data_IF_427419448942
#
_entry.id   IF_427419448942
#
_cell.length_a   1.000
_cell.length_b   1.000
_cell.length_c   1.000
_cell.angle_alpha   90.00
_cell.angle_beta   90.00
_cell.angle_gamma   90.00
#
_symmetry.space_group_name_H-M   'P 1'
#
loop_
_entity.id
_entity.type
_entity.pdbx_description
1 polymer ?
#
# COMPACT_ATOMS: atom_id res chain seq x y z
N UNK A 1 -25.73 4.00 -10.94
CA UNK A 1 -26.28 4.12 -12.10
C UNK A 1 -26.40 5.57 -12.80
N UNK A 2 -26.04 4.54 -13.81
CA UNK A 2 -25.89 5.77 -15.57
C UNK A 2 -25.69 7.24 -15.63
N UNK A 3 -24.72 7.49 -16.35
CA UNK A 3 -24.04 7.09 -17.49
C UNK A 3 -24.80 8.22 -18.84
N UNK A 4 -23.95 8.54 -20.11
CA UNK A 4 -24.69 9.02 -21.22
C UNK A 4 -24.49 10.53 -20.53
N UNK A 5 -24.26 11.52 -21.92
CA UNK A 5 -23.45 11.43 -22.96
C UNK A 5 -23.27 12.68 -23.66
N UNK A 6 -22.71 12.87 -24.44
CA UNK A 6 -22.23 14.07 -25.63
C UNK A 6 -24.12 14.91 -25.87
N UNK A 7 -23.85 15.95 -26.64
CA UNK A 7 -23.75 16.25 -28.30
C UNK A 7 -23.24 17.69 -28.20
N UNK A 8 -23.31 18.41 -29.08
CA UNK A 8 -23.44 19.18 -29.92
C UNK A 8 -23.61 20.35 -29.90
N UNK A 9 -22.75 21.27 -30.49
CA UNK A 9 -22.66 22.34 -31.84
C UNK A 9 -24.07 23.21 -31.57
N UNK A 10 -23.15 24.57 -31.40
CA UNK A 10 -24.32 25.61 -31.89
C UNK A 10 -23.73 26.46 -33.19
N UNK A 11 -23.76 26.43 -34.26
CA UNK A 11 -23.45 27.47 -35.20
C UNK A 11 -24.19 28.57 -35.42
N UNK A 12 -23.84 29.47 -35.53
CA UNK A 12 -24.64 30.89 -36.50
C UNK A 12 -23.45 31.94 -37.14
N UNK A 13 -23.02 32.23 -38.10
CA UNK A 13 -23.60 32.48 -39.32
C UNK A 13 -23.19 34.30 -39.56
N UNK A 14 -22.90 34.58 -40.71
CA UNK A 14 -22.97 35.37 -41.68
C UNK A 14 -22.61 36.90 -41.52
N UNK A 15 -22.50 37.92 -41.83
CA UNK A 15 -22.74 38.75 -43.35
C UNK A 15 -21.81 40.18 -43.70
N UNK A 16 -20.73 40.08 -44.57
CA UNK A 16 -20.41 41.39 -45.58
C UNK A 16 -20.78 42.47 -45.31
N UNK A 17 -19.70 43.68 -45.45
CA UNK A 17 -20.04 44.72 -46.49
C UNK A 17 -18.38 45.02 -47.11
N UNK A 18 -18.49 45.03 -48.63
CA UNK A 18 -17.98 45.97 -49.35
C UNK A 18 -17.57 47.35 -49.50
N UNK A 19 -16.92 47.65 -50.60
CA UNK A 19 -17.48 48.63 -51.22
C UNK A 19 -16.57 48.87 -52.89
N UNK A 20 -16.99 49.56 -54.07
CA UNK A 20 -16.43 49.77 -55.40
C UNK A 20 -16.65 51.70 -55.08
N UNK A 21 -15.30 51.83 -56.20
CA UNK A 21 -15.96 53.37 -57.12
C UNK A 21 -14.76 53.33 -57.94
N UNK A 22 -14.61 53.37 -59.56
CA UNK A 22 -15.39 54.03 -60.58
C UNK A 22 -14.05 55.36 -61.20
N UNK A 23 -13.85 55.43 -61.63
CA UNK A 23 -14.08 57.19 -63.06
C UNK A 23 -13.11 56.33 -64.18
N UNK A 24 -14.00 57.41 -65.34
CA UNK A 24 -13.53 57.04 -66.79
C UNK A 24 -13.68 59.08 -67.33
N UNK A 25 -12.62 58.31 -68.58
CA UNK A 25 -13.03 59.25 -69.47
C UNK A 25 -11.59 59.64 -70.51
N UNK A 26 -11.36 59.00 -71.28
CA UNK A 26 -11.35 59.29 -72.95
C UNK A 26 -10.62 60.21 -73.67
N UNK A 27 -9.70 60.47 -74.50
CA UNK A 27 -9.50 60.48 -75.71
C UNK A 27 -8.64 59.73 -76.62
N UNK A 28 -9.16 59.76 -77.76
CA UNK A 28 -9.32 58.59 -79.38
C UNK A 28 -7.46 58.72 -79.98
N UNK A 29 -7.18 58.19 -80.40
CA UNK A 29 -6.42 57.89 -81.57
C UNK A 29 -5.93 56.32 -81.83
N UNK A 30 -6.99 56.14 -83.69
CA UNK A 30 -6.73 55.35 -84.50
C UNK A 30 -6.28 53.82 -84.22
N UNK A 31 -6.98 52.57 -84.78
CA UNK A 31 -7.26 51.99 -85.78
C UNK A 31 -5.83 50.91 -85.97
N UNK A 32 -5.86 49.84 -85.39
CA UNK A 32 -6.72 48.41 -86.41
C UNK A 32 -6.43 47.19 -85.43
N UNK A 33 -7.12 46.46 -85.76
CA UNK A 33 -8.05 45.42 -86.43
C UNK A 33 -8.78 44.96 -85.85
N UNK A 34 -9.77 44.18 -86.25
CA UNK A 34 -10.45 42.57 -86.15
C UNK A 34 -10.67 42.47 -84.78
N UNK A 35 -12.08 42.18 -83.99
CA UNK A 35 -13.40 41.21 -84.61
C UNK A 35 -13.30 40.09 -84.67
N UNK A 36 -13.16 38.92 -83.19
CA UNK A 36 -14.71 38.35 -83.14
C UNK A 36 -14.74 37.74 -81.82
N UNK A 37 -15.96 38.25 -81.16
CA UNK A 37 -16.20 38.26 -79.82
C UNK A 37 -16.73 36.46 -79.77
N UNK A 38 -16.90 35.47 -78.60
CA UNK A 38 -17.10 34.09 -77.93
C UNK A 38 -17.07 33.07 -78.25
N UNK A 39 -16.75 32.20 -77.60
CA UNK A 39 -16.62 31.36 -76.50
C UNK A 39 -15.54 30.06 -76.18
N UNK A 40 -14.84 30.79 -75.03
CA UNK A 40 -14.15 29.82 -74.19
C UNK A 40 -14.24 29.85 -72.72
N UNK A 41 -15.23 30.13 -72.33
CA UNK A 41 -15.25 30.54 -70.36
C UNK A 41 -15.80 29.80 -69.65
N UNK A 42 -16.59 28.51 -70.72
CA UNK A 42 -16.74 27.33 -69.08
C UNK A 42 -15.25 26.49 -69.04
N UNK A 43 -13.92 26.69 -69.66
CA UNK A 43 -13.10 25.78 -69.46
C UNK A 43 -12.34 26.54 -68.43
N UNK A 44 -12.16 27.89 -68.14
CA UNK A 44 -10.58 28.15 -67.74
C UNK A 44 -11.52 28.20 -65.88
N UNK A 45 -13.29 28.13 -65.24
CA UNK A 45 -13.75 28.16 -64.66
C UNK A 45 -13.51 26.25 -63.98
N UNK A 46 -13.53 25.65 -64.61
CA UNK A 46 -13.38 24.12 -64.80
C UNK A 46 -11.87 23.77 -64.46
N UNK A 47 -10.72 24.41 -64.83
CA UNK A 47 -9.58 24.57 -64.49
C UNK A 47 -9.49 25.06 -63.21
N UNK A 48 -9.98 26.10 -62.74
CA UNK A 48 -9.80 26.94 -61.56
C UNK A 48 -10.47 25.79 -60.36
N UNK A 49 -11.70 24.70 -60.64
CA UNK A 49 -12.18 24.46 -59.81
C UNK A 49 -11.08 23.18 -59.50
N UNK A 50 -10.56 22.13 -60.92
CA UNK A 50 -9.83 21.08 -60.56
C UNK A 50 -7.77 21.90 -59.81
N UNK A 51 -8.10 22.76 -60.26
CA UNK A 51 -6.77 23.23 -59.51
C UNK A 51 -7.03 23.50 -57.95
N UNK A 52 -8.32 24.01 -57.58
CA UNK A 52 -8.84 23.89 -56.18
C UNK A 52 -8.67 22.34 -55.28
N UNK A 53 -9.54 21.44 -56.10
CA UNK A 53 -9.23 19.99 -55.56
C UNK A 53 -8.13 19.28 -55.53
N UNK A 54 -7.21 19.82 -56.71
CA UNK A 54 -6.17 19.53 -56.35
C UNK A 54 -5.17 19.86 -55.60
N UNK A 55 -5.41 20.49 -55.16
CA UNK A 55 -4.67 21.73 -53.88
C UNK A 55 -5.08 21.34 -52.92
N UNK A 56 -6.06 20.95 -52.52
CA UNK A 56 -7.00 20.56 -51.17
C UNK A 56 -6.38 19.34 -51.55
N UNK A 57 -6.62 17.71 -52.04
CA UNK A 57 -5.83 16.78 -52.23
C UNK A 57 -4.04 16.45 -51.20
N UNK A 58 -3.49 17.51 -52.08
CA UNK A 58 -2.10 18.33 -51.91
C UNK A 58 -2.02 18.10 -50.34
N UNK A 59 -2.92 19.01 -49.80
CA UNK A 59 -3.04 19.55 -48.33
C UNK A 59 -3.06 18.49 -47.40
N UNK A 60 -4.07 17.45 -47.96
CA UNK A 60 -4.40 16.35 -46.83
C UNK A 60 -3.90 15.09 -46.90
N UNK A 61 -2.80 15.07 -48.25
CA UNK A 61 -1.31 14.45 -48.05
C UNK A 61 -0.32 14.62 -47.60
N UNK A 62 -0.46 15.65 -47.29
CA UNK A 62 0.60 16.59 -46.84
C UNK A 62 0.59 15.91 -45.27
N UNK A 63 -0.78 16.96 -44.86
CA UNK A 63 -0.73 16.46 -43.65
C UNK A 63 -1.04 14.88 -43.14
N UNK A 64 -0.91 14.09 -43.74
CA UNK A 64 -1.13 12.71 -43.74
C UNK A 64 0.17 12.31 -43.67
N UNK A 65 1.37 13.00 -44.47
CA UNK A 65 2.89 12.52 -44.10
C UNK A 65 3.31 12.76 -43.37
N UNK A 66 2.67 13.91 -42.21
CA UNK A 66 3.12 14.96 -41.81
C UNK A 66 2.79 14.35 -40.46
N UNK A 67 1.77 13.71 -40.05
CA UNK A 67 0.88 12.58 -39.06
C UNK A 67 2.25 11.48 -39.18
N UNK A 68 1.77 10.87 -40.10
CA UNK A 68 2.92 9.56 -40.33
C UNK A 68 4.34 10.04 -39.48
N UNK A 69 4.94 11.04 -40.22
CA UNK A 69 6.28 11.15 -39.74
C UNK A 69 6.35 11.51 -38.25
N UNK A 70 5.54 12.20 -37.51
CA UNK A 70 5.30 12.65 -36.22
C UNK A 70 5.28 11.38 -35.49
N UNK A 71 4.17 10.58 -35.83
CA UNK A 71 3.63 9.38 -35.04
C UNK A 71 5.03 8.52 -34.53
N UNK A 72 5.90 8.14 -36.19
CA UNK A 72 6.81 7.36 -36.29
C UNK A 72 7.96 8.22 -35.15
N UNK A 73 8.16 9.37 -34.82
CA UNK A 73 9.45 10.18 -34.38
C UNK A 73 8.63 9.89 -32.53
N UNK A 74 6.94 9.86 -32.77
CA UNK A 74 6.77 9.89 -30.98
C UNK A 74 6.79 7.94 -30.57
N UNK A 75 6.76 7.63 -31.81
CA UNK A 75 7.00 6.08 -31.44
C UNK A 75 8.43 5.75 -31.23
N UNK A 76 9.61 6.00 -31.77
CA UNK A 76 11.09 5.88 -30.93
C UNK A 76 11.29 6.61 -30.34
N UNK A 77 10.65 8.06 -29.65
CA UNK A 77 11.01 8.17 -28.25
C UNK A 77 10.21 7.80 -27.36
N UNK A 78 8.88 7.09 -27.03
CA UNK A 78 8.02 6.36 -26.34
C UNK A 78 8.86 4.99 -25.64
N UNK A 79 9.38 4.53 -27.18
CA UNK A 79 10.47 3.20 -27.23
C UNK A 79 11.71 3.26 -26.66
N UNK A 80 12.17 4.39 -26.49
CA UNK A 80 13.65 5.31 -25.80
C UNK A 80 13.46 5.45 -24.32
N UNK A 81 12.40 5.89 -24.27
CA UNK A 81 12.06 6.12 -22.92
C UNK A 81 11.71 5.34 -22.08
N UNK A 82 11.07 4.05 -22.34
CA UNK A 82 10.64 3.36 -21.97
C UNK A 82 11.51 1.93 -21.68
N UNK A 83 12.86 2.08 -22.41
CA UNK A 83 14.21 1.04 -22.57
C UNK A 83 14.39 1.71 -21.39
N UNK A 84 15.01 3.51 -21.26
CA UNK A 84 15.54 3.92 -20.08
C UNK A 84 14.75 4.11 -18.96
N UNK A 85 13.89 4.01 -18.81
CA UNK A 85 12.88 3.58 -17.45
C UNK A 85 13.09 2.09 -17.14
N UNK A 86 13.26 0.58 -17.69
CA UNK A 86 13.35 -0.17 -17.55
C UNK A 86 15.03 -0.39 -17.56
N UNK A 87 15.83 -0.25 -17.93
CA UNK A 87 17.01 0.01 -17.52
C UNK A 87 17.53 0.57 -16.40
N UNK A 88 17.36 1.74 -16.08
CA UNK A 88 17.04 2.23 -14.70
C UNK A 88 16.33 1.36 -13.54
N UNK A 89 15.20 0.77 -13.47
CA UNK A 89 14.52 0.16 -12.47
C UNK A 89 15.72 -1.06 -12.21
N UNK A 90 16.44 -1.72 -13.53
CA UNK A 90 17.01 -2.99 -13.65
C UNK A 90 18.24 -2.50 -12.50
N UNK A 91 19.10 -1.40 -12.80
CA UNK A 91 19.54 -1.47 -12.18
C UNK A 91 19.58 -1.17 -10.68
N UNK A 92 18.39 -0.59 -10.38
CA UNK A 92 18.13 -0.05 -8.88
C UNK A 92 17.99 -1.28 -8.02
N UNK A 93 17.06 -2.85 -9.25
CA UNK A 93 17.10 -3.81 -8.39
C UNK A 93 18.31 -4.66 -8.02
N UNK A 94 19.22 -4.32 -8.98
CA UNK A 94 20.81 -5.20 -8.79
C UNK A 94 21.23 -4.50 -7.74
N UNK A 95 21.41 -3.05 -7.46
CA UNK A 95 22.00 -2.41 -6.36
C UNK A 95 21.30 -2.45 -5.23
N UNK A 96 19.85 -2.76 -4.91
CA UNK A 96 18.76 -3.21 -3.97
C UNK A 96 19.40 -4.24 -3.12
N UNK A 97 19.64 -5.58 -4.15
CA UNK A 97 20.11 -6.71 -4.28
C UNK A 97 21.52 -6.77 -3.55
N UNK A 98 22.25 -6.09 -4.24
CA UNK A 98 23.85 -5.90 -3.80
C UNK A 98 23.92 -5.37 -2.21
N UNK A 99 23.02 -4.03 -2.13
CA UNK A 99 22.67 -3.43 -0.70
C UNK A 99 22.22 -4.77 0.25
N UNK A 100 21.28 -5.44 0.41
CA UNK A 100 20.50 -6.46 0.89
C UNK A 100 21.70 -7.60 0.83
N UNK A 101 22.29 -7.83 0.19
CA UNK A 101 23.47 -8.76 0.47
C UNK A 101 24.89 -8.15 1.70
N UNK A 102 25.05 -7.03 0.96
CA UNK A 102 26.18 -6.49 1.89
C UNK A 102 25.72 -6.21 3.20
N UNK A 103 24.41 -5.41 3.49
CA UNK A 103 24.00 -5.76 4.89
C UNK A 103 23.65 -7.36 5.72
N UNK A 104 23.37 -7.94 4.83
CA UNK A 104 23.39 -9.11 5.36
C UNK A 104 25.05 -10.04 5.64
N UNK A 105 26.07 -9.64 5.00
CA UNK A 105 26.95 -9.89 5.32
C UNK A 105 27.63 -9.30 6.30
N UNK A 106 27.40 -8.23 6.46
CA UNK A 106 27.96 -7.52 7.79
C UNK A 106 27.26 -8.16 8.81
N UNK A 107 26.10 -8.43 9.24
CA UNK A 107 25.37 -8.69 10.17
C UNK A 107 26.07 -9.89 10.72
N UNK A 108 26.26 -11.10 9.78
CA UNK A 108 27.32 -12.34 10.08
C UNK A 108 28.24 -11.99 10.61
N UNK A 109 29.16 -11.41 9.87
CA UNK A 109 30.51 -10.89 10.29
C UNK A 109 30.38 -9.99 11.74
N UNK A 110 28.97 -8.98 12.09
CA UNK A 110 28.95 -8.81 13.16
C UNK A 110 28.94 -9.98 14.42
N UNK A 111 28.20 -10.30 14.03
CA UNK A 111 27.49 -11.94 15.10
C UNK A 111 29.28 -12.59 15.28
N UNK A 112 29.81 -12.96 14.08
CA UNK A 112 31.57 -13.61 14.48
C UNK A 112 32.23 -11.91 15.15
N UNK A 113 32.60 -11.57 15.01
CA UNK A 113 33.02 -10.25 15.61
C UNK A 113 32.88 -10.15 17.22
N UNK A 114 31.60 -10.10 16.95
CA UNK A 114 30.93 -9.80 18.80
C UNK A 114 31.75 -11.02 19.34
N UNK A 115 32.69 -10.57 20.62
CA UNK A 115 33.54 -11.52 21.38
C UNK A 115 32.05 -12.26 22.43
N UNK A 116 31.99 -13.15 22.88
CA UNK A 116 31.34 -14.24 24.19
C UNK A 116 30.61 -13.55 24.95
N UNK A 117 30.99 -12.41 25.50
CA UNK A 117 30.43 -11.74 26.88
C UNK A 117 29.07 -10.85 26.42
N UNK A 118 29.25 -10.56 25.08
CA UNK A 118 27.78 -9.68 24.67
C UNK A 118 26.98 -11.16 24.27
N UNK A 119 26.50 -11.61 25.20
CA UNK A 119 25.46 -12.87 25.15
C UNK A 119 24.02 -11.87 25.12
N UNK A 120 23.28 -11.99 23.68
CA UNK A 120 22.24 -11.44 23.25
C UNK A 120 20.86 -11.70 24.51
N UNK A 121 21.37 -12.62 25.06
CA UNK A 121 20.28 -13.61 25.82
C UNK A 121 18.77 -13.79 25.67
N UNK A 122 18.61 -14.02 24.08
CA UNK A 122 17.76 -13.81 23.27
C UNK A 122 16.86 -15.39 23.10
N UNK A 123 17.75 -16.52 23.79
CA UNK A 123 16.95 -17.71 23.98
C UNK A 123 16.13 -17.34 26.04
N UNK A 124 16.44 -16.82 26.60
CA UNK A 124 15.66 -16.75 27.67
C UNK A 124 14.65 -15.56 27.13
N UNK A 125 14.83 -14.69 26.81
CA UNK A 125 13.72 -13.37 26.33
C UNK A 125 12.87 -14.53 25.64
N UNK A 126 13.28 -14.93 24.82
CA UNK A 126 12.38 -15.99 23.81
C UNK A 126 11.36 -16.87 24.55
N UNK A 127 11.87 -17.02 25.78
CA UNK A 127 10.98 -18.42 26.48
C UNK A 127 10.32 -17.88 27.43
N UNK A 128 10.74 -16.16 27.66
CA UNK A 128 9.92 -15.41 28.57
C UNK A 128 8.36 -14.95 27.38
N UNK A 129 8.92 -14.73 26.46
CA UNK A 129 8.09 -14.12 25.53
C UNK A 129 6.74 -15.15 25.16
N UNK A 130 7.30 -16.68 24.92
CA UNK A 130 6.64 -17.58 24.30
C UNK A 130 5.62 -17.88 25.53
N UNK A 131 5.94 -17.85 26.65
CA UNK A 131 5.36 -18.17 27.79
C UNK A 131 4.05 -17.04 27.41
N UNK A 132 4.41 -15.79 27.55
CA UNK A 132 3.21 -14.58 27.82
C UNK A 132 2.09 -14.85 26.02
N UNK A 133 2.95 -15.85 25.19
CA UNK A 133 2.21 -15.85 23.81
C UNK A 133 1.09 -17.36 24.30
N UNK A 134 1.57 -17.79 24.69
CA UNK A 134 0.97 -19.73 25.01
C UNK A 134 -0.63 -19.30 25.90
N UNK A 135 -0.29 -18.29 26.89
CA UNK A 135 -1.02 -18.10 27.88
C UNK A 135 -1.54 -17.19 27.87
N UNK A 136 -1.66 -16.34 26.59
CA UNK A 136 -2.58 -15.22 26.31
C UNK A 136 -4.05 -15.45 26.70
N UNK A 137 -4.54 -16.26 26.89
CA UNK A 137 -6.23 -16.60 26.99
C UNK A 137 -6.10 -17.33 28.27
N UNK A 138 -4.92 -17.48 28.74
CA UNK A 138 -4.99 -18.54 30.29
C UNK A 138 -4.24 -19.94 30.09
N UNK A 139 -4.67 -20.47 30.96
CA UNK A 139 -4.03 -22.28 30.53
C UNK A 139 -5.70 -22.82 30.40
N UNK A 140 -5.59 -23.89 29.38
CA UNK A 140 -6.65 -24.81 28.98
C UNK A 140 -6.77 -25.65 29.91
N UNK A 141 -7.82 -26.12 30.48
CA UNK A 141 -8.11 -26.69 31.75
C UNK A 141 -8.38 -28.07 31.15
N UNK A 142 -8.74 -28.69 29.94
CA UNK A 142 -9.63 -29.65 29.23
C UNK A 142 -8.23 -30.70 28.78
N UNK A 143 -8.29 -31.69 29.67
CA UNK A 143 -7.14 -32.53 29.32
C UNK A 143 -7.60 -33.23 28.16
N UNK A 144 -8.11 -33.24 27.45
CA UNK A 144 -8.11 -33.80 26.32
C UNK A 144 -8.17 -32.36 24.87
N UNK A 145 -7.67 -31.74 25.02
CA UNK A 145 -7.35 -30.64 24.18
C UNK A 145 -5.86 -30.69 23.63
N UNK A 146 -5.28 -30.75 22.80
CA UNK A 146 -4.08 -30.55 22.39
C UNK A 146 -3.50 -28.91 22.82
N UNK A 147 -3.96 -28.36 23.20
CA UNK A 147 -3.59 -27.07 23.81
C UNK A 147 -3.09 -27.13 25.09
N UNK A 148 -3.96 -27.93 26.11
CA UNK A 148 -3.42 -28.44 27.23
C UNK A 148 -2.38 -29.24 27.74
N UNK A 149 -2.18 -29.93 26.48
CA UNK A 149 -0.59 -30.63 26.79
C UNK A 149 -0.01 -29.68 26.31
N UNK A 150 0.18 -28.80 25.46
CA UNK A 150 1.52 -27.85 25.01
C UNK A 150 1.69 -26.97 25.98
N UNK A 151 0.67 -26.54 26.60
CA UNK A 151 0.82 -25.62 27.68
C UNK A 151 1.75 -26.51 29.06
N UNK A 152 1.38 -27.34 29.31
CA UNK A 152 1.62 -28.23 30.18
C UNK A 152 2.90 -29.06 30.05
N UNK A 153 3.13 -29.39 28.67
CA UNK A 153 4.84 -29.90 27.99
C UNK A 153 6.08 -28.36 28.51
N UNK A 154 5.21 -27.35 27.71
CA UNK A 154 6.24 -26.29 28.10
C UNK A 154 6.38 -25.81 29.68
N UNK A 155 5.39 -25.72 30.60
CA UNK A 155 5.75 -25.34 31.61
C UNK A 155 6.47 -26.10 32.66
N UNK A 156 6.74 -27.79 32.21
CA UNK A 156 7.82 -28.68 32.61
C UNK A 156 8.87 -28.93 31.79
N UNK A 157 9.41 -28.51 30.43
CA UNK A 157 10.24 -28.42 30.12
C UNK A 157 10.91 -26.89 30.57
N UNK A 158 10.19 -25.91 30.88
CA UNK A 158 11.04 -24.25 30.81
C UNK A 158 11.34 -24.53 32.71
N UNK A 159 10.30 -24.49 33.18
CA UNK A 159 9.56 -24.42 34.45
C UNK A 159 11.40 -25.16 35.60
N UNK A 160 12.08 -24.61 36.81
CA UNK A 160 12.54 -25.28 37.59
C UNK A 160 11.92 -26.02 38.00
N UNK A 161 12.50 -26.94 39.13
CA UNK A 161 11.75 -27.52 40.24
C UNK A 161 11.57 -26.79 41.18
N UNK A 162 12.86 -26.06 41.66
CA UNK A 162 12.75 -24.75 42.71
C UNK A 162 12.16 -23.32 42.21
N UNK A 163 10.84 -23.25 40.82
CA UNK A 163 10.23 -22.40 41.00
C UNK A 163 9.63 -21.62 41.97
N UNK A 164 9.75 -20.15 42.46
CA UNK A 164 9.48 -19.93 43.58
C UNK A 164 7.95 -18.67 42.38
N UNK A 165 6.97 -18.75 43.19
CA UNK A 165 5.80 -18.31 42.76
C UNK A 165 4.99 -17.31 44.38
N UNK A 166 4.91 -16.96 43.89
CA UNK A 166 3.49 -15.93 45.36
C UNK A 166 4.45 -16.39 46.85
N UNK A 167 5.45 -16.78 46.87
CA UNK A 167 5.73 -17.48 48.45
C UNK A 167 6.28 -18.65 48.07
N UNK A 168 5.53 -19.55 47.58
CA UNK A 168 5.30 -21.56 47.19
C UNK A 168 6.36 -21.72 46.51
N UNK A 169 6.91 -22.49 46.70
CA UNK A 169 8.26 -23.77 45.87
C UNK A 169 7.28 -24.07 45.03
N UNK A 170 7.85 -24.52 43.67
CA UNK A 170 6.89 -26.35 42.67
C UNK A 170 6.13 -25.15 41.15
N UNK A 171 6.63 -25.93 40.62
CA UNK A 171 5.52 -25.93 39.19
C UNK A 171 3.41 -26.20 39.91
N UNK A 172 3.68 -27.21 40.69
CA UNK A 172 1.94 -27.15 40.99
C UNK A 172 1.32 -26.03 41.53
N UNK A 173 2.34 -24.85 42.06
CA UNK A 173 2.09 -23.75 42.67
C UNK A 173 0.85 -22.70 41.77
N UNK A 174 2.07 -22.94 39.93
CA UNK A 174 1.47 -22.34 39.02
C UNK A 174 0.59 -22.51 38.27
N UNK A 175 -0.03 -24.04 38.78
CA UNK A 175 -1.01 -24.59 37.86
C UNK A 175 -2.08 -24.08 38.71
N UNK A 176 -2.32 -24.52 40.10
CA UNK A 176 -3.10 -23.73 41.08
C UNK A 176 -3.60 -22.82 40.69
N UNK A 177 -2.56 -21.67 40.55
CA UNK A 177 -3.32 -20.28 40.50
C UNK A 177 -4.11 -20.31 38.93
N UNK A 178 -3.03 -20.76 37.73
CA UNK A 178 -4.51 -21.13 36.45
C UNK A 178 -5.33 -21.72 36.65
N UNK A 179 -5.76 -22.48 37.70
CA UNK A 179 -6.85 -23.24 37.87
C UNK A 179 -7.66 -22.42 38.42
N UNK A 180 -7.36 -21.66 39.54
CA UNK A 180 -8.03 -20.22 40.28
C UNK A 180 -8.52 -18.99 38.81
N UNK A 181 -7.50 -18.07 38.50
CA UNK A 181 -7.91 -17.16 37.25
C UNK A 181 -9.09 -18.06 36.57
N UNK A 182 -8.75 -19.39 35.41
CA UNK A 182 -9.85 -19.83 35.06
C UNK A 182 -11.12 -20.06 35.72
N UNK A 183 -11.29 -20.47 36.73
CA UNK A 183 -12.40 -20.58 37.43
C UNK A 183 -12.90 -19.43 38.20
N UNK A 184 -12.30 -18.60 38.00
CA UNK A 184 -13.03 -17.82 39.04
C UNK A 184 -13.26 -16.57 37.94
N UNK A 185 -12.42 -16.26 36.90
CA UNK A 185 -13.50 -14.82 36.01
C UNK A 185 -13.55 -15.58 34.89
N UNK A 186 -14.25 -14.99 34.61
CA UNK A 186 -15.10 -15.50 32.88
C UNK A 186 -14.51 -15.06 31.72
N UNK A 187 -13.46 -14.00 31.73
CA UNK A 187 -12.54 -14.00 31.00
C UNK A 187 -11.11 -13.52 31.26
N UNK A 188 -10.54 -14.14 30.64
CA UNK A 188 -9.10 -13.78 31.11
C UNK A 188 -8.03 -13.56 29.72
N UNK A 189 -7.33 -12.33 29.85
CA UNK A 189 -6.29 -11.94 28.67
C UNK A 189 -5.27 -11.45 29.70
N UNK A 190 -3.85 -11.71 28.80
CA UNK A 190 -2.65 -11.35 29.43
C UNK A 190 -2.30 -10.29 28.11
N UNK A 191 -1.52 -9.01 28.27
CA UNK A 191 -0.71 -7.97 27.26
C UNK A 191 0.76 -7.88 27.72
N UNK A 192 1.81 -8.32 27.09
CA UNK A 192 2.93 -7.82 27.29
C UNK A 192 3.56 -6.87 26.28
N UNK A 193 4.28 -6.20 27.59
CA UNK A 193 4.22 -4.53 27.03
C UNK A 193 5.85 -5.04 26.85
N UNK A 194 6.38 -5.20 27.72
CA UNK A 194 8.27 -5.23 27.19
C UNK A 194 8.56 -6.68 28.41
N UNK A 195 9.70 -7.29 28.18
CA UNK A 195 10.42 -8.26 28.28
C UNK A 195 11.84 -8.08 28.19
N UNK A 196 13.02 -8.16 29.63
CA UNK A 196 14.60 -7.56 29.14
C UNK A 196 14.95 -8.03 30.25
N UNK A 197 16.40 -8.42 29.88
CA UNK A 197 17.24 -8.64 31.21
C UNK A 197 17.73 -8.04 31.67
N UNK A 198 17.74 -8.13 33.15
CA UNK A 198 17.55 -6.91 34.31
C UNK A 198 19.04 -7.37 34.87
N UNK A 199 19.36 -8.34 35.08
CA UNK A 199 20.76 -9.56 35.93
C UNK A 199 21.19 -10.72 34.74
N UNK A 200 22.35 -10.62 34.80
CA UNK A 200 23.60 -11.97 34.10
C UNK A 200 23.82 -12.52 35.04
N UNK A 201 24.59 -12.28 36.17
CA UNK A 201 25.06 -13.03 37.07
C UNK A 201 24.40 -13.13 38.69
N UNK A 202 24.56 -14.43 39.21
CA UNK A 202 24.77 -15.72 38.82
C UNK A 202 23.94 -16.41 37.65
N UNK A 203 22.64 -15.74 37.53
CA UNK A 203 21.26 -16.03 36.84
C UNK A 203 21.23 -15.38 36.00
N UNK A 204 20.99 -15.77 34.46
CA UNK A 204 20.11 -14.74 34.37
C UNK A 204 18.09 -14.32 34.49
N UNK A 205 17.89 -12.98 34.35
CA UNK A 205 17.01 -12.57 35.29
C UNK A 205 16.13 -11.59 33.99
N UNK A 206 15.48 -12.05 34.07
CA UNK A 206 14.24 -11.32 33.08
C UNK A 206 12.83 -10.13 33.54
N UNK A 207 12.76 -8.97 33.35
CA UNK A 207 11.92 -8.42 34.29
C UNK A 207 11.14 -8.29 32.67
N UNK A 208 9.75 -8.89 32.70
CA UNK A 208 8.47 -8.62 32.03
C UNK A 208 7.49 -7.85 32.49
N UNK A 209 7.23 -6.65 31.94
CA UNK A 209 5.97 -5.84 31.96
C UNK A 209 4.68 -6.57 31.51
N UNK A 210 3.94 -6.78 31.87
CA UNK A 210 2.63 -7.06 31.24
C UNK A 210 1.30 -6.70 32.40
N UNK A 211 0.18 -6.56 31.37
CA UNK A 211 -1.11 -6.16 31.69
C UNK A 211 -2.01 -7.76 32.20
N UNK A 212 -2.41 -7.80 33.35
CA UNK A 212 -3.84 -8.93 33.39
C UNK A 212 -5.07 -7.83 33.27
N UNK A 213 -5.74 -8.51 32.22
CA UNK A 213 -7.24 -8.16 31.76
C UNK A 213 -8.21 -9.52 32.84
N UNK A 214 -8.74 -9.25 33.81
CA UNK A 214 -10.00 -9.78 33.85
C UNK A 214 -11.51 -9.63 34.34
N UNK A 215 -12.14 -10.35 33.13
CA UNK A 215 -13.49 -9.56 33.21
C UNK A 215 -14.12 -10.68 34.27
N UNK A 216 -14.73 -10.20 35.77
CA UNK A 216 -15.41 -10.23 36.58
C UNK A 216 -17.06 -10.84 36.06
N UNK A 217 -17.70 -11.86 36.91
CA UNK A 217 -18.88 -12.28 36.38
C UNK A 217 -19.68 -11.85 37.80
N UNK A 218 -20.39 -12.34 37.91
CA UNK A 218 -21.32 -12.46 38.73
C UNK A 218 -20.96 -13.46 40.55
N UNK A 219 -20.38 -14.52 39.40
CA UNK A 219 -19.99 -15.86 40.01
C UNK A 219 -18.41 -15.50 40.83
N UNK A 220 -17.63 -14.66 40.04
CA UNK A 220 -16.62 -13.57 40.11
C UNK A 220 -16.20 -12.98 41.76
N UNK A 221 -17.56 -11.93 41.79
CA UNK A 221 -17.90 -11.32 42.57
C UNK A 221 -18.25 -11.72 43.67
N UNK A 222 -19.20 -12.80 43.39
CA UNK A 222 -19.81 -13.77 45.11
C UNK A 222 -18.69 -15.05 45.80
N UNK A 223 -17.91 -15.12 44.91
CA UNK A 223 -16.70 -15.38 45.30
C UNK A 223 -15.44 -14.89 46.00
N UNK A 224 -15.51 -13.67 45.27
CA UNK A 224 -14.09 -12.69 46.13
C UNK A 224 -14.70 -11.56 46.68
N UNK A 225 -15.62 -11.27 46.64
CA UNK A 225 -16.59 -10.12 47.43
C UNK A 225 -17.91 -10.25 47.60
N UNK A 226 -18.09 -11.71 48.49
CA UNK A 226 -19.60 -11.80 49.00
C UNK A 226 -20.26 -10.83 49.65
N UNK A 227 -19.69 -9.78 50.40
CA UNK A 227 -20.62 -9.02 50.83
C UNK A 227 -20.60 -7.53 49.58
N UNK A 228 -20.41 -7.68 48.50
CA UNK A 228 -21.20 -6.80 47.75
C UNK A 228 -22.53 -7.26 46.79
N UNK A 229 -22.25 -8.53 46.98
CA UNK A 229 -24.08 -8.92 46.50
C UNK A 229 -25.26 -8.24 47.21
N UNK A 230 -25.19 -7.82 48.37
CA UNK A 230 -25.92 -7.14 49.38
C UNK A 230 -26.16 -5.67 48.33
N UNK A 231 -25.30 -5.06 47.87
CA UNK A 231 -25.43 -3.79 47.13
C UNK A 231 -25.30 -4.09 45.58
N UNK A 232 -26.69 -4.44 44.90
CA UNK A 232 -26.87 -4.81 43.66
C UNK A 232 -26.65 -3.14 42.37
N UNK A 233 -26.87 -2.50 42.89
CA UNK A 233 -26.62 -0.97 42.36
C UNK A 233 -25.37 -0.83 42.04
N UNK A 234 -23.89 -1.40 42.82
CA UNK A 234 -22.53 -1.42 42.99
C UNK A 234 -21.91 -3.07 41.94
N UNK A 235 -23.00 -4.03 42.19
CA UNK A 235 -22.41 -5.14 41.30
C UNK A 235 -22.73 -4.87 39.94
N UNK A 236 -23.69 -4.12 39.32
CA UNK A 236 -24.19 -4.00 38.25
C UNK A 236 -22.84 -2.96 37.02
N UNK A 237 -22.45 -2.50 38.28
CA UNK A 237 -21.41 -1.38 37.59
C UNK A 237 -20.09 -1.75 37.14
N UNK A 238 -19.20 -3.24 37.70
CA UNK A 238 -18.21 -3.64 37.87
C UNK A 238 -18.63 -5.20 36.57
#
# INVERSE_FOLDING_TARGET
>A
MSGLGEKCRTQQVIVLSTSTIMKVRREDVAMEAAIVYTIKTPQVVIDMDMAKRAAAIRKVLMKKATRRNQSKINQRRYRAQQKCTTDLLNQTVIQLRTDVARMEGRLEMMKLAIPPPLRTFEPECNVANEYFRMFVYGYNLDPACAQHTTQFDFLNSTMSPDLVIMGNVGLDKLLQQWVLYVNTFEAFHMELHQAHVVSFSPNVVIHAEATLHLRMSRKSIQLLFPHLLNNEPLTQKL
#
